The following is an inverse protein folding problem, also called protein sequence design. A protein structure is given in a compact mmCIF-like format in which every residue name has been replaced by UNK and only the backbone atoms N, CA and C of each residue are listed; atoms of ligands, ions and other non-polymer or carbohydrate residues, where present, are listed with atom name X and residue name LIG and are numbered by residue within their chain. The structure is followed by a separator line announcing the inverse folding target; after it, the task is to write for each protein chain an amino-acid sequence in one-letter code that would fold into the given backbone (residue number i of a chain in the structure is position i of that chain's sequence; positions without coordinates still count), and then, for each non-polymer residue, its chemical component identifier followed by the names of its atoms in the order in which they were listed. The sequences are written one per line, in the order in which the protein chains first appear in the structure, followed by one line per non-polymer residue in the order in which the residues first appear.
data_IF_334424466877
#
_entry.id   IF_334424466877
#
_cell.length_a   1.000
_cell.length_b   1.000
_cell.length_c   1.000
_cell.angle_alpha   90.00
_cell.angle_beta   90.00
_cell.angle_gamma   90.00
#
_symmetry.space_group_name_H-M   'P 1'
#
loop_
_entity.id
_entity.type
_entity.pdbx_description
1 polymer ?
#
# COMPACT_ATOMS: atom_id res chain seq x y z
N UNK A 1 -23.66 56.76 -20.51
CA UNK A 1 -24.00 57.15 -18.96
C UNK A 1 -24.47 56.11 -18.64
N UNK A 2 -24.28 55.35 -18.29
CA UNK A 2 -24.68 53.98 -17.99
C UNK A 2 -25.48 54.14 -16.69
N UNK A 3 -26.91 54.49 -16.18
CA UNK A 3 -27.86 54.91 -15.03
C UNK A 3 -27.23 53.55 -14.32
N UNK A 4 -26.52 53.94 -13.33
CA UNK A 4 -25.97 52.69 -12.45
C UNK A 4 -27.70 52.09 -11.28
N UNK A 5 -28.02 51.34 -11.37
CA UNK A 5 -29.24 51.16 -10.60
C UNK A 5 -28.32 51.55 -9.48
N UNK A 6 -29.68 51.73 -8.70
CA UNK A 6 -28.99 52.15 -6.89
C UNK A 6 -29.04 50.63 -6.09
N UNK A 7 -28.37 50.73 -5.19
CA UNK A 7 -28.72 49.35 -4.51
C UNK A 7 -29.67 48.82 -4.36
N UNK A 8 -30.45 49.63 -3.66
CA UNK A 8 -32.04 49.17 -3.32
C UNK A 8 -32.65 48.52 -4.69
N UNK A 9 -32.78 49.22 -5.84
CA UNK A 9 -33.42 48.91 -6.86
C UNK A 9 -32.80 47.59 -7.90
N UNK A 10 -31.54 47.31 -7.09
CA UNK A 10 -30.89 46.10 -7.49
C UNK A 10 -31.08 44.68 -6.86
N UNK A 11 -31.40 45.16 -5.45
CA UNK A 11 -32.15 44.32 -4.52
C UNK A 11 -33.48 43.98 -4.53
N UNK A 12 -33.72 44.97 -5.39
CA UNK A 12 -35.30 44.25 -5.69
C UNK A 12 -35.73 43.88 -6.70
N UNK A 13 -34.65 44.00 -7.88
CA UNK A 13 -34.74 43.12 -8.89
C UNK A 13 -34.33 41.82 -9.06
N UNK A 14 -32.98 41.63 -8.24
CA UNK A 14 -32.86 40.09 -7.99
C UNK A 14 -33.82 39.30 -7.23
N UNK A 15 -34.66 39.93 -6.43
CA UNK A 15 -35.41 39.36 -5.30
C UNK A 15 -36.78 39.01 -6.47
N UNK A 16 -37.26 39.76 -7.23
CA UNK A 16 -38.47 39.62 -8.44
C UNK A 16 -37.54 38.51 -9.10
N UNK A 17 -36.61 38.66 -9.71
CA UNK A 17 -35.88 37.70 -10.72
C UNK A 17 -35.77 36.53 -10.16
N UNK A 18 -35.12 36.18 -8.95
CA UNK A 18 -35.30 34.92 -7.73
C UNK A 18 -36.81 34.08 -7.28
N UNK A 19 -37.28 34.92 -7.74
CA UNK A 19 -38.79 34.65 -7.23
C UNK A 19 -39.38 33.98 -8.60
N UNK A 20 -39.00 34.58 -10.01
CA UNK A 20 -39.73 34.23 -11.48
C UNK A 20 -38.67 33.03 -11.97
N UNK A 21 -37.32 32.74 -11.36
CA UNK A 21 -36.45 31.65 -11.54
C UNK A 21 -36.70 30.53 -10.86
N UNK A 22 -37.24 30.79 -9.04
CA UNK A 22 -37.78 29.57 -9.26
C UNK A 22 -39.02 28.84 -9.38
N UNK A 23 -39.92 29.70 -10.13
CA UNK A 23 -41.16 29.23 -10.36
C UNK A 23 -41.11 28.43 -12.22
N UNK A 24 -39.14 28.09 -12.22
CA UNK A 24 -39.07 27.99 -13.54
C UNK A 24 -39.10 28.97 -14.74
N UNK A 25 -38.94 29.75 -14.72
CA UNK A 25 -38.64 30.57 -15.40
C UNK A 25 -36.82 30.71 -15.53
N UNK A 26 -36.73 29.80 -17.06
CA UNK A 26 -35.11 29.98 -17.05
C UNK A 26 -34.59 31.72 -17.85
N UNK A 27 -36.08 32.04 -18.60
CA UNK A 27 -34.74 33.67 -18.86
C UNK A 27 -34.72 34.79 -17.36
N UNK A 28 -35.62 34.14 -16.47
CA UNK A 28 -35.28 34.95 -15.38
C UNK A 28 -34.44 34.49 -14.79
N UNK A 29 -33.75 33.14 -14.50
CA UNK A 29 -32.48 32.70 -13.99
C UNK A 29 -31.42 33.23 -14.84
N UNK A 30 -31.92 33.32 -16.54
CA UNK A 30 -30.23 33.95 -17.07
C UNK A 30 -30.29 35.21 -16.56
N UNK A 31 -31.09 36.38 -16.67
CA UNK A 31 -31.05 37.62 -15.91
C UNK A 31 -30.17 37.80 -14.99
N UNK A 32 -30.70 36.70 -13.91
CA UNK A 32 -30.35 37.08 -12.43
C UNK A 32 -28.89 36.58 -12.90
N UNK A 33 -28.28 35.87 -13.31
CA UNK A 33 -27.11 35.15 -13.30
C UNK A 33 -26.35 36.52 -14.03
N UNK A 34 -26.59 37.14 -15.62
CA UNK A 34 -26.03 38.22 -15.56
C UNK A 34 -25.72 39.31 -15.12
N UNK A 35 -26.77 39.85 -14.08
CA UNK A 35 -26.95 40.71 -12.95
C UNK A 35 -25.63 40.36 -11.94
N UNK A 36 -25.16 39.30 -11.57
CA UNK A 36 -24.89 38.91 -10.21
C UNK A 36 -23.11 38.56 -10.41
N UNK A 37 -22.85 38.02 -12.11
CA UNK A 37 -22.03 37.43 -12.74
C UNK A 37 -20.57 38.16 -12.08
N UNK A 38 -20.78 39.88 -12.05
CA UNK A 38 -19.99 40.54 -11.45
C UNK A 38 -19.68 40.39 -10.19
N UNK A 39 -20.39 40.10 -9.05
CA UNK A 39 -20.01 39.64 -7.57
C UNK A 39 -19.71 38.41 -7.32
N UNK A 40 -20.01 37.56 -8.24
CA UNK A 40 -19.71 35.85 -8.26
C UNK A 40 -18.20 35.80 -8.64
N UNK A 41 -17.48 36.51 -9.84
CA UNK A 41 -16.69 36.64 -9.60
C UNK A 41 -15.66 37.02 -9.07
N UNK A 42 -15.88 38.27 -8.25
CA UNK A 42 -15.41 39.61 -7.30
C UNK A 42 -14.81 38.38 -5.95
N UNK A 43 -16.22 37.26 -5.78
CA UNK A 43 -15.94 36.65 -4.79
C UNK A 43 -15.02 35.45 -5.23
N UNK A 44 -15.06 34.81 -6.51
CA UNK A 44 -13.68 33.80 -7.19
C UNK A 44 -12.54 34.62 -6.75
N UNK A 45 -12.45 35.90 -6.98
CA UNK A 45 -10.96 35.88 -7.04
C UNK A 45 -10.18 36.67 -5.85
N UNK A 46 -11.45 36.43 -4.63
CA UNK A 46 -10.88 36.82 -3.29
C UNK A 46 -10.79 35.30 -2.81
N UNK A 47 -10.94 33.92 -3.36
CA UNK A 47 -11.39 33.08 -2.75
C UNK A 47 -10.11 32.26 -3.34
N UNK A 48 -9.44 32.17 -4.53
CA UNK A 48 -9.12 31.52 -5.69
C UNK A 48 -7.26 31.72 -5.15
N UNK A 49 -6.74 32.83 -4.76
CA UNK A 49 -5.01 32.56 -4.19
C UNK A 49 -4.95 32.75 -3.34
N UNK A 50 -5.92 32.35 -1.95
CA UNK A 50 -5.85 31.10 -0.46
C UNK A 50 -6.03 29.94 -0.77
N UNK A 51 -6.18 29.30 -1.79
CA UNK A 51 -7.11 27.87 -2.25
C UNK A 51 -6.27 27.58 -3.94
N UNK A 52 -5.54 28.13 -4.46
CA UNK A 52 -4.81 27.73 -5.48
C UNK A 52 -4.64 25.81 -5.23
N UNK A 53 -3.49 25.78 -4.27
CA UNK A 53 -3.03 24.60 -4.44
C UNK A 53 -4.32 23.45 -4.08
N UNK A 54 -5.16 24.16 -2.76
CA UNK A 54 -6.16 22.91 -3.19
C UNK A 54 -7.09 22.70 -4.67
N UNK A 55 -7.51 23.86 -5.29
CA UNK A 55 -8.03 23.83 -6.06
C UNK A 55 -7.52 23.10 -7.43
N UNK A 56 -6.22 23.09 -7.52
CA UNK A 56 -5.23 22.22 -8.47
C UNK A 56 -5.49 20.90 -8.03
N UNK A 57 -4.87 20.40 -6.27
CA UNK A 57 -4.70 19.01 -6.51
C UNK A 57 -6.46 18.29 -6.35
N UNK A 58 -7.75 19.25 -6.77
CA UNK A 58 -8.81 18.51 -6.95
C UNK A 58 -9.27 18.98 -8.67
N UNK A 59 -8.63 19.17 -9.30
CA UNK A 59 -8.51 19.22 -10.57
C UNK A 59 -9.18 20.58 -11.33
N UNK A 60 -9.78 21.36 -10.58
CA UNK A 60 -10.68 22.45 -10.47
C UNK A 60 -9.71 23.45 -11.19
N UNK A 61 -10.26 24.09 -12.61
CA UNK A 61 -9.82 25.35 -12.88
C UNK A 61 -10.46 26.53 -12.42
N UNK A 62 -10.01 27.71 -12.52
CA UNK A 62 -10.62 28.90 -12.56
C UNK A 62 -12.36 29.03 -13.54
N UNK A 63 -12.18 28.53 -14.91
CA UNK A 63 -12.98 28.40 -15.44
C UNK A 63 -14.30 27.77 -15.19
N UNK A 64 -14.04 26.52 -14.27
CA UNK A 64 -15.01 25.18 -13.57
C UNK A 64 -15.50 26.28 -12.30
N UNK A 65 -14.96 27.51 -11.72
CA UNK A 65 -15.44 27.66 -10.66
C UNK A 65 -16.65 28.71 -11.41
N UNK A 66 -16.43 29.91 -12.60
CA UNK A 66 -17.40 30.54 -13.45
C UNK A 66 -18.50 29.55 -13.58
N UNK A 67 -18.36 28.91 -14.16
CA UNK A 67 -19.41 27.54 -14.34
C UNK A 67 -20.21 27.19 -13.69
N UNK A 68 -19.63 26.62 -12.58
CA UNK A 68 -20.31 26.39 -11.04
C UNK A 68 -20.89 27.50 -10.22
N UNK A 69 -20.82 28.84 -10.85
CA UNK A 69 -21.58 30.12 -10.19
C UNK A 69 -22.70 30.18 -11.17
N UNK A 70 -22.72 29.37 -11.67
CA UNK A 70 -24.44 29.58 -12.58
C UNK A 70 -25.50 28.59 -11.65
N UNK A 71 -24.63 26.98 -11.21
CA UNK A 71 -25.38 26.17 -10.24
C UNK A 71 -25.49 27.35 -8.94
N UNK A 72 -24.95 27.99 -8.35
CA UNK A 72 -25.21 28.67 -7.16
C UNK A 72 -26.02 29.41 -7.25
N UNK A 73 -26.61 30.72 -8.44
CA UNK A 73 -27.29 31.08 -8.73
C UNK A 73 -28.85 29.99 -9.02
N UNK A 74 -29.05 29.54 -9.49
CA UNK A 74 -29.76 28.79 -9.44
C UNK A 74 -30.10 28.10 -7.81
N UNK A 75 -29.45 27.74 -7.01
CA UNK A 75 -29.46 27.26 -6.03
C UNK A 75 -30.34 28.49 -5.06
N UNK A 76 -29.24 29.32 -5.13
CA UNK A 76 -29.55 30.68 -4.41
C UNK A 76 -30.96 30.73 -4.86
N UNK A 77 -31.56 30.97 -6.18
CA UNK A 77 -33.21 31.61 -6.38
C UNK A 77 -33.97 30.69 -6.39
N UNK A 78 -33.57 29.29 -5.97
CA UNK A 78 -35.00 28.10 -5.46
C UNK A 78 -35.09 28.51 -4.04
N UNK A 79 -33.84 28.75 -2.83
CA UNK A 79 -33.85 28.61 -1.43
C UNK A 79 -34.13 30.17 -0.94
N UNK A 80 -34.21 31.19 -2.07
CA UNK A 80 -33.86 32.42 -1.76
C UNK A 80 -35.24 32.72 -0.50
N UNK A 81 -35.19 33.10 0.24
CA UNK A 81 -36.29 33.94 1.11
C UNK A 81 -36.17 35.50 1.41
N UNK A 82 -36.96 36.50 1.16
CA UNK A 82 -36.81 37.43 0.89
C UNK A 82 -36.83 38.17 2.46
N UNK A 83 -37.65 37.97 3.19
CA UNK A 83 -38.02 37.56 4.70
C UNK A 83 -36.03 37.97 5.30
N UNK A 84 -35.47 37.19 5.01
CA UNK A 84 -34.00 36.91 5.68
C UNK A 84 -33.19 37.53 5.38
N UNK A 85 -33.16 38.31 4.45
CA UNK A 85 -32.27 39.37 4.17
C UNK A 85 -31.84 39.81 2.56
N UNK A 86 -30.92 40.18 1.80
CA UNK A 86 -30.07 40.28 0.91
C UNK A 86 -29.97 39.68 0.18
N UNK A 87 -30.31 39.50 -1.36
CA UNK A 87 -30.11 38.10 -2.51
C UNK A 87 -28.34 38.11 -2.52
N UNK A 88 -27.92 39.30 -2.40
CA UNK A 88 -26.35 38.77 -2.35
C UNK A 88 -26.27 38.23 -1.26
N UNK A 89 -26.29 38.07 -0.20
CA UNK A 89 -25.77 37.41 0.96
C UNK A 89 -26.13 35.85 0.85
N UNK A 90 -27.46 35.73 0.29
CA UNK A 90 -27.98 34.32 -0.05
C UNK A 90 -27.04 33.85 -1.23
N UNK A 91 -26.62 34.39 -2.13
CA UNK A 91 -25.82 34.24 -3.02
C UNK A 91 -24.87 34.04 -3.14
N UNK A 92 -23.78 34.88 -1.70
CA UNK A 92 -22.79 34.51 -1.17
C UNK A 92 -22.81 32.95 -0.82
N UNK A 93 -23.36 32.20 0.26
CA UNK A 93 -23.73 31.22 1.00
C UNK A 93 -23.72 30.03 -0.31
N UNK A 94 -24.59 30.48 -1.30
CA UNK A 94 -25.07 29.34 -2.06
C UNK A 94 -23.10 29.12 -3.17
N UNK A 95 -22.30 30.10 -2.96
CA UNK A 95 -21.55 29.77 -3.65
C UNK A 95 -20.60 29.25 -2.55
N UNK A 96 -20.57 29.84 -1.54
CA UNK A 96 -19.29 28.43 -0.81
C UNK A 96 -20.09 27.14 -0.70
N UNK A 97 -21.16 27.06 -0.54
CA UNK A 97 -21.78 25.64 -0.95
C UNK A 97 -21.53 25.08 -2.64
N UNK A 98 -21.30 25.92 -3.46
CA UNK A 98 -21.11 24.98 -4.74
C UNK A 98 -19.36 24.65 -4.01
N UNK A 99 -18.72 25.69 -4.14
CA UNK A 99 -17.13 25.53 -4.00
C UNK A 99 -17.01 24.33 -3.34
N UNK A 100 -17.58 24.16 -2.38
CA UNK A 100 -17.36 22.77 -1.40
C UNK A 100 -17.89 21.33 -2.36
N UNK A 101 -18.49 22.02 -3.03
CA UNK A 101 -19.52 20.27 -3.53
C UNK A 101 -18.48 20.31 -4.98
N UNK A 102 -18.07 21.16 -5.80
CA UNK A 102 -17.18 21.04 -6.76
C UNK A 102 -15.87 20.49 -6.21
N UNK A 103 -15.35 20.96 -5.28
CA UNK A 103 -14.17 19.87 -4.60
C UNK A 103 -14.58 19.13 -4.65
N UNK A 104 -15.53 18.49 -3.76
CA UNK A 104 -15.77 17.09 -2.92
C UNK A 104 -16.48 15.97 -4.24
N UNK A 105 -17.28 16.80 -5.53
CA UNK A 105 -17.72 15.97 -6.15
C UNK A 105 -18.91 15.17 -5.98
N UNK A 106 -19.51 15.57 -4.65
CA UNK A 106 -20.56 15.10 -3.67
C UNK A 106 -20.02 13.66 -2.63
N UNK A 107 -18.02 13.38 -3.21
CA UNK A 107 -18.05 12.31 -2.22
C UNK A 107 -17.08 12.70 -0.80
N UNK A 108 -17.42 13.32 0.26
CA UNK A 108 -17.02 13.80 1.48
C UNK A 108 -16.61 13.03 2.87
N UNK A 109 -14.98 12.92 2.72
CA UNK A 109 -15.13 12.49 4.54
C UNK A 109 -14.82 13.29 5.62
N UNK A 110 -15.05 12.84 6.68
CA UNK A 110 -14.91 13.80 8.06
C UNK A 110 -13.29 13.25 8.30
N UNK A 111 -12.85 13.87 8.53
CA UNK A 111 -11.81 13.94 9.58
C UNK A 111 -10.99 15.16 10.14
N UNK A 112 -10.35 14.61 11.39
CA UNK A 112 -10.32 15.17 13.08
C UNK A 112 -8.69 15.60 12.47
N UNK A 113 -8.62 16.98 12.65
CA UNK A 113 -6.90 17.30 12.81
C UNK A 113 -6.50 17.51 14.80
N UNK A 114 -5.14 17.58 14.68
CA UNK A 114 -4.29 16.93 15.81
C UNK A 114 -4.99 18.24 16.81
N UNK A 115 -5.78 19.22 16.67
CA UNK A 115 -5.80 20.38 17.45
C UNK A 115 -7.84 19.76 17.62
N UNK A 116 -7.74 18.48 17.36
CA UNK A 116 -9.45 18.00 17.78
C UNK A 116 -10.56 18.80 17.03
N UNK A 117 -9.99 19.21 15.78
CA UNK A 117 -11.19 20.13 14.93
C UNK A 117 -11.84 19.14 13.88
N UNK A 118 -12.87 18.89 13.83
CA UNK A 118 -13.86 18.64 12.49
C UNK A 118 -13.43 18.79 11.31
N UNK A 119 -12.71 18.69 10.59
CA UNK A 119 -12.71 18.89 8.58
C UNK A 119 -13.02 18.00 7.70
N UNK A 120 -14.10 18.64 6.73
CA UNK A 120 -14.57 17.69 5.51
C UNK A 120 -13.88 18.07 4.78
N UNK A 121 -12.89 16.95 3.93
CA UNK A 121 -12.07 16.79 2.55
C UNK A 121 -13.36 15.84 1.43
N UNK A 122 -12.82 15.92 0.31
CA UNK A 122 -13.37 14.97 -0.80
C UNK A 122 -12.71 13.30 -0.37
N UNK A 123 -13.32 12.93 -0.83
CA UNK A 123 -13.13 11.22 -0.33
C UNK A 123 -12.32 10.94 -1.79
N UNK A 124 -12.26 11.48 -2.72
CA UNK A 124 -11.40 10.95 -3.87
C UNK A 124 -10.13 10.87 -3.61
N UNK A 125 -9.99 9.56 -3.78
CA UNK A 125 -7.98 9.29 -3.85
C UNK A 125 -7.32 9.80 -4.55
N UNK A 126 -7.94 10.28 -5.79
CA UNK A 126 -7.19 10.93 -6.88
C UNK A 126 -6.35 12.15 -6.12
N UNK A 127 -6.80 12.85 -5.23
CA UNK A 127 -6.89 14.22 -4.47
C UNK A 127 -5.75 14.06 -4.09
N UNK A 128 -5.24 12.91 -3.51
CA UNK A 128 -3.82 12.17 -2.29
C UNK A 128 -2.57 12.22 -3.34
N UNK A 129 -2.87 11.52 -4.45
CA UNK A 129 -2.14 10.98 -4.74
C UNK A 129 -1.16 11.85 -5.87
N UNK A 130 0.31 11.29 -5.86
CA UNK A 130 1.32 12.24 -6.68
C UNK A 130 1.28 11.50 -8.48
N UNK A 131 1.78 11.74 -9.04
CA UNK A 131 1.64 12.03 -10.41
C UNK A 131 2.88 10.93 -10.91
N UNK A 132 2.96 9.92 -11.41
CA UNK A 132 3.75 8.68 -11.53
C UNK A 132 5.17 9.76 -12.69
N UNK A 133 4.71 10.57 -13.58
CA UNK A 133 5.72 11.38 -14.41
C UNK A 133 6.38 12.35 -13.40
N UNK A 134 5.88 12.79 -12.21
CA UNK A 134 6.65 13.89 -11.55
C UNK A 134 8.28 13.21 -11.73
N UNK A 135 8.96 14.16 -11.81
CA UNK A 135 10.28 14.16 -11.62
C UNK A 135 11.09 14.05 -10.13
N UNK A 136 11.85 13.13 -10.09
CA UNK A 136 12.65 12.79 -9.05
C UNK A 136 13.24 13.95 -7.98
N UNK A 137 13.80 14.56 -8.81
CA UNK A 137 14.77 15.70 -8.69
C UNK A 137 13.80 16.73 -9.58
N UNK A 138 13.95 17.77 -8.68
CA UNK A 138 13.14 18.97 -9.39
C UNK A 138 14.03 20.01 -9.80
N UNK A 139 15.17 19.96 -9.88
CA UNK A 139 15.93 20.90 -10.25
C UNK A 139 16.82 20.07 -11.96
N UNK A 140 16.14 19.10 -12.06
CA UNK A 140 16.53 17.82 -13.20
C UNK A 140 15.39 17.42 -13.74
N UNK A 141 14.44 18.59 -14.48
CA UNK A 141 13.24 17.93 -14.90
C UNK A 141 13.45 17.44 -16.07
N UNK A 142 14.39 16.65 -16.74
CA UNK A 142 14.94 15.51 -17.70
C UNK A 142 15.48 14.46 -16.98
N UNK A 143 15.57 14.52 -15.67
CA UNK A 143 15.91 13.14 -14.67
C UNK A 143 15.05 12.17 -14.95
N UNK A 144 15.16 11.21 -14.00
CA UNK A 144 13.95 9.88 -14.21
C UNK A 144 12.82 10.04 -13.34
N UNK A 145 11.54 9.90 -13.66
CA UNK A 145 10.34 10.37 -13.10
C UNK A 145 9.93 9.31 -11.73
N UNK A 146 9.36 9.31 -11.13
CA UNK A 146 8.53 8.36 -10.28
C UNK A 146 8.02 7.15 -10.20
N UNK A 147 7.22 7.10 -11.75
CA UNK A 147 7.10 5.78 -12.24
C UNK A 147 8.34 5.02 -12.97
N UNK A 148 9.20 5.77 -13.49
CA UNK A 148 10.48 4.91 -13.68
C UNK A 148 11.16 3.95 -12.62
N UNK A 149 11.00 4.45 -11.80
CA UNK A 149 12.06 4.02 -10.47
C UNK A 149 10.94 3.13 -9.56
N UNK A 150 10.15 3.18 -9.99
CA UNK A 150 8.76 2.44 -9.08
C UNK A 150 8.88 0.58 -9.66
N UNK A 151 9.83 0.13 -8.66
CA UNK A 151 9.93 -1.50 -9.26
C UNK A 151 8.64 -2.22 -9.78
N UNK A 152 8.36 -2.54 -10.49
CA UNK A 152 7.04 -3.62 -10.96
C UNK A 152 7.29 -4.84 -9.42
N UNK A 153 6.22 -4.85 -9.02
CA UNK A 153 5.69 -6.08 -8.30
C UNK A 153 6.00 -7.30 -8.82
N UNK A 154 5.21 -7.54 -9.70
CA UNK A 154 4.71 -8.98 -10.26
C UNK A 154 5.86 -9.24 -10.87
N UNK A 155 6.85 -8.33 -11.91
CA UNK A 155 8.07 -8.75 -12.48
C UNK A 155 9.25 -9.10 -10.84
N UNK A 156 9.07 -8.68 -9.53
CA UNK A 156 10.10 -8.77 -8.68
C UNK A 156 9.87 -10.15 -8.05
N UNK A 157 8.22 -10.65 -8.08
CA UNK A 157 7.91 -12.02 -7.34
C UNK A 157 8.49 -12.91 -8.55
N UNK A 158 8.21 -12.53 -9.91
CA UNK A 158 8.50 -13.47 -11.06
C UNK A 158 10.22 -13.97 -11.07
N UNK A 159 10.99 -12.93 -10.47
CA UNK A 159 12.45 -13.33 -9.92
C UNK A 159 12.69 -14.38 -8.82
N UNK A 160 12.20 -13.62 -8.16
CA UNK A 160 12.09 -14.15 -6.33
C UNK A 160 11.91 -16.04 -6.73
N UNK A 161 10.57 -16.16 -7.44
CA UNK A 161 9.90 -17.14 -7.59
C UNK A 161 10.89 -18.07 -8.62
N UNK A 162 11.61 -17.66 -9.76
CA UNK A 162 12.83 -18.47 -10.30
C UNK A 162 13.83 -18.51 -9.63
N UNK A 163 14.25 -18.14 -8.54
CA UNK A 163 15.26 -18.62 -7.42
C UNK A 163 14.89 -19.38 -6.65
N UNK A 164 13.43 -19.56 -5.90
CA UNK A 164 13.02 -20.15 -5.42
C UNK A 164 13.01 -21.77 -6.19
N UNK A 165 12.66 -22.20 -7.10
CA UNK A 165 12.78 -22.71 -8.17
C UNK A 165 14.01 -23.65 -8.21
N UNK A 166 15.03 -23.09 -8.12
CA UNK A 166 15.89 -23.60 -8.80
C UNK A 166 16.15 -24.06 -7.37
N UNK A 167 16.15 -23.22 -6.55
CA UNK A 167 16.74 -23.64 -5.28
C UNK A 167 16.50 -24.91 -4.53
N UNK A 168 14.77 -24.96 -4.74
CA UNK A 168 14.05 -25.71 -4.81
C UNK A 168 14.11 -27.05 -5.22
N UNK A 169 14.99 -27.39 -6.71
CA UNK A 169 15.34 -27.87 -7.28
C UNK A 169 16.91 -29.08 -6.97
N UNK A 170 17.51 -27.94 -6.77
CA UNK A 170 19.11 -28.52 -6.22
C UNK A 170 18.86 -29.32 -4.79
N UNK A 171 17.90 -28.94 -4.03
CA UNK A 171 17.77 -28.97 -2.58
C UNK A 171 16.88 -30.73 -2.74
N UNK A 172 16.11 -30.71 -3.49
CA UNK A 172 15.69 -32.46 -3.64
C UNK A 172 16.14 -33.02 -3.77
N UNK A 173 17.00 -32.71 -5.24
CA UNK A 173 17.91 -33.69 -6.20
C UNK A 173 19.01 -33.91 -4.83
N UNK A 174 19.25 -32.85 -4.36
CA UNK A 174 20.34 -33.69 -3.08
C UNK A 174 19.86 -34.63 -1.87
N UNK A 175 18.69 -34.37 -1.31
CA UNK A 175 17.55 -34.83 -0.81
C UNK A 175 17.29 -36.52 -1.75
N UNK A 176 17.11 -36.62 -2.92
CA UNK A 176 16.55 -37.50 -3.28
C UNK A 176 17.99 -38.54 -3.37
N UNK A 177 19.52 -38.10 -3.46
CA UNK A 177 20.38 -38.68 -3.82
C UNK A 177 20.95 -39.54 -2.46
N UNK A 178 20.59 -38.42 -1.28
CA UNK A 178 20.86 -38.94 -0.01
C UNK A 178 19.78 -40.33 0.49
N UNK A 179 18.54 -40.00 0.25
CA UNK A 179 17.49 -41.18 0.00
C UNK A 179 17.69 -42.12 -0.31
N UNK A 180 18.13 -42.21 -2.01
CA UNK A 180 18.66 -43.35 -2.91
C UNK A 180 20.11 -44.20 -2.02
N UNK A 181 20.95 -43.38 -0.95
CA UNK A 181 21.45 -44.30 -0.66
C UNK A 181 21.19 -44.90 1.35
N UNK A 182 20.08 -44.83 1.33
CA UNK A 182 19.63 -45.51 2.36
C UNK A 182 18.68 -46.72 2.18
N UNK A 183 18.70 -46.92 1.23
CA UNK A 183 17.71 -47.85 0.85
C UNK A 183 16.76 -48.06 0.31
N UNK A 184 15.99 -48.95 0.07
CA UNK A 184 14.38 -48.85 -0.98
C UNK A 184 13.52 -48.70 0.09
N UNK A 185 13.05 -49.32 1.10
CA UNK A 185 12.56 -49.36 1.70
C UNK A 185 12.41 -48.22 2.85
N UNK A 186 13.45 -47.94 3.52
CA UNK A 186 13.59 -47.13 4.14
C UNK A 186 13.53 -45.55 3.17
N UNK A 187 14.16 -44.73 1.90
CA UNK A 187 13.69 -44.28 0.78
C UNK A 187 12.23 -44.17 0.70
N UNK A 188 11.25 -45.21 0.33
CA UNK A 188 10.31 -45.42 0.69
C UNK A 188 9.27 -45.15 1.51
N UNK A 189 9.50 -44.80 2.40
CA UNK A 189 8.89 -44.27 3.89
C UNK A 189 9.21 -43.07 4.31
N UNK A 190 10.23 -42.84 3.85
CA UNK A 190 11.10 -41.27 3.57
C UNK A 190 10.08 -40.35 2.95
N UNK A 191 9.85 -40.57 1.75
CA UNK A 191 9.04 -40.62 0.84
C UNK A 191 7.51 -40.02 0.87
N UNK A 192 6.76 -41.48 1.18
CA UNK A 192 5.85 -41.12 1.64
C UNK A 192 5.13 -40.10 2.69
N UNK A 193 5.97 -40.91 3.68
CA UNK A 193 5.61 -39.73 4.87
C UNK A 193 6.09 -38.15 4.76
N UNK A 194 6.85 -37.84 4.41
CA UNK A 194 7.37 -36.30 4.28
C UNK A 194 7.22 -35.76 2.84
N UNK A 195 7.23 -36.10 1.66
CA UNK A 195 7.46 -35.98 0.22
C UNK A 195 5.34 -35.47 -0.23
N UNK A 196 4.92 -36.89 0.24
CA UNK A 196 3.20 -37.07 0.29
C UNK A 196 2.56 -36.95 1.02
N UNK A 197 2.63 -36.60 2.55
CA UNK A 197 2.39 -36.46 3.27
C UNK A 197 1.60 -37.02 4.33
N UNK A 198 1.63 -38.48 4.13
CA UNK A 198 0.74 -39.53 4.40
C UNK A 198 1.36 -40.09 5.85
N UNK A 199 0.24 -40.05 6.80
CA UNK A 199 0.18 -40.89 8.39
C UNK A 199 0.86 -42.06 8.15
N UNK A 200 1.48 -42.44 9.38
CA UNK A 200 2.57 -43.71 9.84
C UNK A 200 1.52 -44.63 9.03
N UNK A 201 -0.03 -45.02 9.11
CA UNK A 201 -0.92 -46.05 8.94
C UNK A 201 -0.80 -46.04 7.32
N UNK A 202 -1.28 -45.15 6.96
CA UNK A 202 -1.23 -44.96 5.69
C UNK A 202 0.08 -45.50 4.60
N UNK A 203 1.19 -45.12 5.08
CA UNK A 203 2.62 -45.40 4.61
C UNK A 203 2.87 -46.96 5.25
N UNK A 204 2.20 -47.39 6.02
CA UNK A 204 2.45 -48.79 6.61
C UNK A 204 1.41 -49.27 5.26
N UNK A 205 0.51 -49.20 5.71
CA UNK A 205 -0.53 -49.92 4.01
C UNK A 205 -0.32 -50.14 2.79
N UNK A 206 0.51 -48.77 2.57
CA UNK A 206 0.91 -48.71 1.33
C UNK A 206 1.98 -49.57 0.84
N UNK A 207 2.59 -50.22 1.91
CA UNK A 207 4.24 -51.06 1.64
C UNK A 207 3.73 -52.17 2.34
N UNK A 208 2.81 -52.26 2.38
CA UNK A 208 2.23 -53.79 3.07
C UNK A 208 3.53 -54.09 4.70
N UNK A 209 3.45 -53.29 5.39
CA UNK A 209 4.06 -53.01 6.30
C UNK A 209 2.87 -52.55 7.98
N UNK A 210 3.38 -53.04 9.11
CA UNK A 210 3.09 -52.36 10.46
C UNK A 210 3.05 -50.49 10.37
N UNK A 211 2.49 -49.44 11.43
CA UNK A 211 2.39 -48.30 11.24
C UNK A 211 3.95 -48.68 12.64
N UNK A 212 3.83 -49.56 13.33
CA UNK A 212 4.78 -49.33 14.37
C UNK A 212 6.12 -49.54 13.46
N UNK A 213 6.68 -50.53 12.39
CA UNK A 213 7.72 -50.81 12.05
C UNK A 213 7.91 -49.49 11.15
N UNK A 214 6.80 -48.78 10.41
CA UNK A 214 6.96 -47.32 9.33
C UNK A 214 7.96 -46.39 10.79
N UNK A 215 7.79 -46.64 11.87
CA UNK A 215 8.27 -45.39 12.85
C UNK A 215 9.40 -45.76 13.07
N UNK A 216 10.00 -47.39 13.21
CA UNK A 216 11.43 -47.71 13.42
C UNK A 216 12.21 -47.52 12.03
N UNK A 217 11.46 -47.86 11.02
CA UNK A 217 12.44 -47.33 9.79
C UNK A 217 12.37 -46.01 9.51
N UNK A 218 11.51 -45.23 10.09
CA UNK A 218 11.85 -43.75 9.59
C UNK A 218 12.95 -43.32 10.67
N UNK A 219 12.77 -43.60 11.97
CA UNK A 219 13.81 -43.34 12.97
C UNK A 219 15.21 -43.94 12.41
N UNK A 220 15.58 -45.02 12.36
CA UNK A 220 16.84 -45.55 11.61
C UNK A 220 17.30 -44.91 10.05
N UNK A 221 16.38 -44.31 9.15
CA UNK A 221 16.84 -43.71 8.17
C UNK A 221 17.14 -42.21 8.63
N UNK A 222 16.18 -41.91 9.47
CA UNK A 222 16.54 -40.71 9.72
C UNK A 222 18.63 -39.98 10.62
N UNK A 223 18.27 -41.14 11.26
CA UNK A 223 19.82 -41.62 11.88
C UNK A 223 20.75 -41.45 10.89
N UNK A 224 20.64 -42.57 9.70
CA UNK A 224 21.62 -42.20 8.39
C UNK A 224 21.54 -41.25 7.88
N UNK A 225 20.68 -40.58 7.57
CA UNK A 225 20.69 -39.13 6.51
C UNK A 225 21.25 -38.44 7.55
N UNK A 226 21.06 -38.26 8.88
CA UNK A 226 21.88 -37.33 10.29
C UNK A 226 23.37 -37.97 9.96
N UNK A 227 23.80 -38.92 9.81
CA UNK A 227 25.45 -39.06 9.74
C UNK A 227 25.94 -39.16 8.30
N UNK A 228 24.83 -39.31 7.18
CA UNK A 228 25.59 -38.85 5.32
C UNK A 228 26.67 -37.60 5.59
N UNK A 229 27.82 -37.56 5.34
CA UNK A 229 28.89 -37.03 5.17
C UNK A 229 28.55 -35.38 3.75
N UNK A 230 28.16 -36.37 2.89
CA UNK A 230 27.66 -35.47 1.52
C UNK A 230 26.51 -34.68 2.02
N UNK A 231 25.15 -34.82 2.55
CA UNK A 231 24.23 -34.02 3.12
C UNK A 231 24.46 -33.22 4.02
N UNK A 232 25.48 -33.80 4.99
CA UNK A 232 25.78 -32.78 6.05
C UNK A 232 26.65 -31.54 5.21
N UNK A 233 27.35 -31.73 4.92
CA UNK A 233 28.88 -30.50 3.87
C UNK A 233 27.41 -29.94 3.13
N UNK A 234 26.35 -30.67 2.29
CA UNK A 234 25.48 -29.62 1.77
C UNK A 234 25.02 -28.69 2.58
N UNK A 235 24.10 -29.38 3.72
CA UNK A 235 23.63 -28.65 4.94
C UNK A 235 23.95 -27.60 5.22
N UNK A 236 25.08 -27.57 5.84
CA UNK A 236 26.39 -26.74 6.45
C UNK A 236 26.44 -25.41 4.99
N UNK A 237 26.87 -26.22 3.83
CA UNK A 237 27.12 -24.81 3.11
C UNK A 237 25.63 -24.06 2.76
N UNK A 238 24.46 -24.67 2.64
CA UNK A 238 23.30 -23.82 2.55
C UNK A 238 22.80 -23.24 3.81
N UNK A 239 23.30 -23.89 4.96
CA UNK A 239 23.07 -22.36 5.99
C UNK A 239 23.86 -21.77 5.96
N UNK A 240 25.21 -21.80 5.56
CA UNK A 240 25.73 -20.57 4.88
C UNK A 240 25.25 -19.73 3.85
N UNK A 241 24.96 -20.24 2.92
CA UNK A 241 24.46 -19.74 2.10
C UNK A 241 22.47 -19.01 2.35
N UNK A 242 21.89 -19.48 2.88
CA UNK A 242 20.85 -18.94 3.67
C UNK A 242 20.67 -17.43 3.60
N UNK A 243 21.70 -17.02 4.34
CA UNK A 243 21.54 -15.59 4.92
C UNK A 243 21.66 -14.68 3.45
N UNK A 244 22.63 -15.57 2.59
CA UNK A 244 22.28 -14.75 1.03
C UNK A 244 21.38 -14.84 0.35
N UNK A 245 19.92 -15.07 0.45
CA UNK A 245 18.29 -15.35 -0.09
C UNK A 245 18.09 -14.26 0.12
N UNK A 246 17.25 -13.72 -0.61
CA UNK A 246 16.03 -12.23 -0.49
C UNK A 246 16.93 -10.92 -0.51
N UNK A 247 17.72 -10.67 -1.44
CA UNK A 247 18.56 -9.60 -2.02
C UNK A 247 17.52 -8.02 -2.09
N UNK A 248 16.44 -8.54 -3.00
CA UNK A 248 15.49 -7.62 -3.32
C UNK A 248 15.04 -6.95 -2.25
N UNK A 249 14.45 -5.38 -2.63
CA UNK A 249 14.25 -4.36 -2.20
C UNK A 249 12.87 -4.30 -1.14
N UNK A 250 11.87 -5.76 -1.60
CA UNK A 250 10.76 -5.84 -0.79
C UNK A 250 11.19 -6.56 0.30
N UNK A 251 11.90 -7.36 -0.01
CA UNK A 251 12.87 -8.50 1.53
C UNK A 251 13.20 -7.74 2.54
N UNK A 252 14.24 -6.63 2.05
CA UNK A 252 15.10 -5.20 3.19
C UNK A 252 13.60 -4.33 3.69
N UNK A 253 12.67 -4.20 3.00
CA UNK A 253 11.55 -3.25 3.06
C UNK A 253 11.00 -4.07 4.54
N UNK A 254 10.40 -5.00 4.36
CA UNK A 254 9.79 -5.89 4.90
C UNK A 254 10.84 -6.52 6.67
N UNK A 255 11.99 -6.92 5.95
CA UNK A 255 12.40 -7.56 7.10
C UNK A 255 13.43 -6.66 8.17
N UNK A 256 13.31 -5.38 7.46
CA UNK A 256 14.39 -3.88 7.90
C UNK A 256 15.65 -4.34 8.00
N UNK A 257 16.21 -5.39 7.38
CA UNK A 257 17.58 -5.90 7.28
C UNK A 257 18.34 -6.26 5.91
N UNK A 258 19.56 -5.92 5.57
CA UNK A 258 19.92 -6.43 3.97
C UNK A 258 20.41 -7.50 4.19
N UNK A 259 21.04 -7.90 3.25
CA UNK A 259 21.55 -9.55 2.99
C UNK A 259 22.79 -9.57 3.62
N UNK A 260 23.69 -8.33 3.76
CA UNK A 260 25.08 -7.91 4.70
C UNK A 260 24.83 -8.40 6.17
N UNK A 261 24.00 -7.81 6.71
CA UNK A 261 23.44 -7.72 8.49
C UNK A 261 23.66 -9.01 8.60
N UNK A 262 22.46 -9.84 7.89
CA UNK A 262 22.00 -11.19 8.36
C UNK A 262 22.58 -11.98 7.87
N UNK A 263 23.58 -11.50 7.19
CA UNK A 263 24.96 -12.95 6.77
C UNK A 263 25.91 -12.76 7.85
N UNK A 264 25.99 -11.21 8.46
CA UNK A 264 27.39 -11.02 9.50
C UNK A 264 26.27 -11.45 10.52
N UNK A 265 25.68 -11.28 11.35
CA UNK A 265 24.34 -11.85 12.52
C UNK A 265 24.82 -13.32 12.41
N UNK A 266 24.75 -14.11 11.23
CA UNK A 266 24.70 -15.42 11.10
C UNK A 266 25.76 -15.67 11.51
N UNK A 267 27.06 -15.81 10.67
CA UNK A 267 28.41 -15.64 11.06
C UNK A 267 29.22 -15.37 12.56
N UNK A 268 28.33 -14.87 13.19
CA UNK A 268 29.08 -14.01 14.41
C UNK A 268 28.22 -15.28 15.21
N UNK A 269 26.78 -15.81 15.04
CA UNK A 269 26.17 -17.12 15.49
C UNK A 269 26.99 -18.13 15.56
N UNK A 270 27.67 -18.03 14.44
CA UNK A 270 27.97 -19.84 13.91
C UNK A 270 28.97 -19.36 14.67
N UNK A 271 30.11 -18.46 14.67
CA UNK A 271 30.99 -18.39 15.67
C UNK A 271 31.39 -18.90 17.28
N UNK A 272 30.24 -17.78 17.51
CA UNK A 272 30.12 -18.01 18.99
C UNK A 272 29.20 -19.35 19.77
N UNK A 273 28.79 -20.21 18.74
CA UNK A 273 28.51 -21.89 19.16
C UNK A 273 29.83 -22.46 19.04
N UNK A 274 30.66 -22.17 17.61
CA UNK A 274 31.50 -23.04 17.67
C UNK A 274 32.60 -22.87 19.20
N UNK A 275 32.97 -21.75 19.54
CA UNK A 275 33.41 -21.24 20.82
C UNK A 275 32.79 -21.75 21.90
N UNK A 276 31.63 -22.08 22.42
CA UNK A 276 30.31 -22.74 23.36
C UNK A 276 30.94 -24.05 23.39
N UNK A 277 30.91 -24.83 22.26
CA UNK A 277 31.31 -26.23 22.07
C UNK A 277 32.76 -26.29 22.54
N UNK A 278 33.81 -25.29 21.71
CA UNK A 278 34.90 -25.84 22.56
C UNK A 278 34.59 -25.74 23.82
N UNK A 279 34.59 -24.76 24.48
CA UNK A 279 34.53 -24.56 25.78
C UNK A 279 34.21 -25.71 26.84
N UNK A 280 33.06 -26.01 25.73
CA UNK A 280 32.21 -27.50 26.61
C UNK A 280 32.87 -28.75 26.78
N UNK A 281 33.82 -29.21 25.91
CA UNK A 281 34.34 -29.96 25.29
C UNK A 281 35.85 -29.81 26.34
N UNK A 282 36.42 -28.52 26.53
CA UNK A 282 37.74 -28.73 27.71
C UNK A 282 36.71 -29.11 28.78
N UNK A 283 35.84 -28.05 29.25
CA UNK A 283 35.53 -29.04 30.70
C UNK A 283 35.01 -29.84 30.86
N UNK A 284 34.73 -30.86 30.03
CA UNK A 284 34.27 -32.27 30.11
C UNK A 284 35.65 -33.05 30.05
N UNK A 285 36.80 -32.63 29.55
CA UNK A 285 38.42 -33.25 29.57
C UNK A 285 38.67 -32.85 30.86
N UNK A 286 38.57 -31.85 31.28
CA UNK A 286 39.11 -31.47 32.71
C UNK A 286 38.14 -32.10 34.16
N UNK A 287 37.02 -32.69 33.56
CA UNK A 287 36.11 -32.87 34.81
C UNK A 287 36.93 -34.57 34.84
N UNK A 288 37.38 -35.58 33.69
CA UNK A 288 37.74 -36.59 33.37
C UNK A 288 38.84 -36.88 33.48
N UNK A 289 39.61 -35.56 33.92
CA UNK A 289 41.32 -35.57 34.17
C UNK A 289 41.03 -35.56 35.43
N UNK A 290 40.25 -34.92 36.42
CA UNK A 290 40.17 -34.72 38.02
C UNK A 290 39.19 -35.54 38.75
N UNK A 291 38.73 -36.79 38.10
CA UNK A 291 38.15 -37.64 38.60
C UNK A 291 38.92 -39.02 38.19
N UNK A 292 40.20 -38.80 38.10
CA UNK A 292 41.01 -40.45 38.41
C UNK A 292 42.19 -39.96 39.34
#
# INVERSE_FOLDING_TARGET
MEDKMSAAEQQATNAALATLAAAGNSYALGQLWETNRGLIRSMFWKWYPHHKSLADKHGVTADDFEQEGFFAVQYAARTYDPAAGAFSTWLAQAMQRQIQLALSNGHRRKFVDEDGKSHTTSADPLNHCFSLDLPIDSENADGPTLGEVQPDPAAEQAFTAAEERISSAQTRAVLGDALDRCGTIESAVMRHRFFDGLSMAATGEKIGITPAQVRTIETRALRKLRSDPKLRRWHDRELENRAWHGVGYLTWRETGSSVQERVTERLETIELNKIAAKREKTLKNEHLREGV
#
